data_IF_458086211656
#
_entry.id   IF_458086211656
#
_cell.length_a   1.000
_cell.length_b   1.000
_cell.length_c   1.000
_cell.angle_alpha   90.00
_cell.angle_beta   90.00
_cell.angle_gamma   90.00
#
_symmetry.space_group_name_H-M   'P 1'
#
loop_
_entity.id
_entity.type
_entity.pdbx_description
1 polymer ?
#
# COMPACT_ATOMS: atom_id res chain seq x y z
N UNK A 1 -33.59 48.76 -7.42
CA UNK A 1 -32.80 47.94 -6.99
C UNK A 1 -32.16 46.72 -8.18
N UNK A 2 -31.02 47.09 -8.58
CA UNK A 2 -30.80 46.58 -9.93
C UNK A 2 -30.29 45.10 -9.62
N UNK A 3 -31.06 44.38 -10.09
CA UNK A 3 -30.91 42.95 -10.80
C UNK A 3 -29.13 42.70 -11.74
N UNK A 4 -28.02 42.51 -10.79
CA UNK A 4 -26.95 42.15 -11.90
C UNK A 4 -26.92 40.57 -12.14
N UNK A 5 -27.25 40.68 -13.62
CA UNK A 5 -26.96 39.25 -14.36
C UNK A 5 -25.56 39.28 -14.36
N UNK A 6 -24.83 37.74 -13.38
CA UNK A 6 -23.87 37.46 -13.75
C UNK A 6 -23.42 37.02 -15.25
N UNK A 7 -23.38 38.12 -16.03
CA UNK A 7 -23.05 37.48 -17.42
C UNK A 7 -21.54 36.80 -17.31
N UNK A 8 -21.93 35.45 -17.36
CA UNK A 8 -20.57 34.29 -17.99
C UNK A 8 -20.19 34.45 -19.28
N UNK A 9 -19.38 35.08 -19.60
CA UNK A 9 -18.61 35.86 -20.71
C UNK A 9 -18.35 34.28 -21.19
N UNK A 10 -18.88 33.05 -21.44
CA UNK A 10 -17.68 32.26 -22.25
C UNK A 10 -16.47 32.22 -22.81
N UNK A 11 -15.49 32.58 -22.51
CA UNK A 11 -14.07 32.47 -23.10
C UNK A 11 -14.15 31.39 -24.33
N UNK A 12 -13.50 31.70 -25.46
CA UNK A 12 -13.55 30.00 -26.08
C UNK A 12 -12.31 29.37 -25.91
N UNK A 13 -11.58 30.28 -25.08
CA UNK A 13 -10.18 29.72 -24.95
C UNK A 13 -9.61 29.21 -24.18
N UNK A 14 -10.93 28.98 -22.89
CA UNK A 14 -11.08 28.22 -21.27
C UNK A 14 -11.49 26.87 -22.02
N UNK A 15 -12.56 26.56 -22.36
CA UNK A 15 -12.86 25.41 -23.22
C UNK A 15 -12.05 24.35 -23.61
N UNK A 16 -11.28 25.18 -24.66
CA UNK A 16 -10.39 24.51 -25.67
C UNK A 16 -9.05 24.22 -24.87
N UNK A 17 -8.57 24.96 -23.86
CA UNK A 17 -7.60 24.65 -23.08
C UNK A 17 -7.98 23.29 -22.16
N UNK A 18 -9.00 23.49 -21.66
CA UNK A 18 -9.36 22.42 -20.67
C UNK A 18 -9.25 20.88 -21.48
N UNK A 19 -9.85 21.12 -22.69
CA UNK A 19 -9.93 20.02 -23.57
C UNK A 19 -9.18 19.45 -23.84
N UNK A 20 -7.75 20.42 -24.55
CA UNK A 20 -6.54 20.02 -24.83
C UNK A 20 -5.74 19.30 -23.89
N UNK A 21 -5.79 19.74 -22.85
CA UNK A 21 -5.40 19.33 -21.71
C UNK A 21 -5.78 18.22 -21.46
N UNK A 22 -6.79 17.74 -21.56
CA UNK A 22 -7.47 16.26 -21.28
C UNK A 22 -7.43 15.22 -22.65
N UNK A 23 -6.63 15.45 -23.79
CA UNK A 23 -6.70 14.86 -24.38
C UNK A 23 -5.52 14.38 -24.65
N UNK A 24 -4.12 14.83 -24.56
CA UNK A 24 -3.35 14.86 -23.97
C UNK A 24 -2.88 13.97 -22.85
N UNK A 25 -3.04 14.27 -21.47
CA UNK A 25 -3.22 13.63 -20.44
C UNK A 25 -4.21 12.13 -20.25
N UNK A 26 -4.97 11.67 -20.16
CA UNK A 26 -5.51 10.77 -20.49
C UNK A 26 -5.29 9.58 -21.39
N UNK A 27 -4.31 9.65 -22.17
CA UNK A 27 -3.19 8.67 -23.02
C UNK A 27 -2.05 8.67 -22.19
N UNK A 28 -1.47 9.43 -21.58
CA UNK A 28 0.03 9.95 -21.08
C UNK A 28 -0.40 8.79 -19.67
N UNK A 29 -1.36 8.77 -18.55
CA UNK A 29 -1.67 8.17 -17.65
C UNK A 29 -1.84 6.54 -18.00
N UNK A 30 -2.51 6.40 -19.12
CA UNK A 30 -2.89 5.15 -19.38
C UNK A 30 -1.57 4.36 -19.82
N UNK A 31 -0.76 4.70 -21.06
CA UNK A 31 0.69 4.55 -21.15
C UNK A 31 1.79 4.28 -19.67
N UNK A 32 1.46 5.59 -18.80
CA UNK A 32 2.05 5.70 -17.84
C UNK A 32 1.78 4.44 -16.33
N UNK A 33 0.15 4.12 -16.22
CA UNK A 33 -0.62 3.14 -15.44
C UNK A 33 -0.23 1.36 -15.85
N UNK A 34 -0.25 1.45 -17.18
CA UNK A 34 0.15 0.33 -17.89
C UNK A 34 1.22 -0.53 -17.78
N UNK A 35 2.82 0.56 -17.66
CA UNK A 35 4.03 0.74 -17.29
C UNK A 35 4.48 -0.03 -16.09
N UNK A 36 3.41 1.27 -15.34
CA UNK A 36 3.98 0.76 -13.44
C UNK A 36 3.33 -0.28 -13.13
N UNK A 37 2.21 -0.40 -13.76
CA UNK A 37 1.20 -1.69 -13.17
C UNK A 37 1.81 -3.05 -13.60
N UNK A 38 2.79 -2.81 -14.89
CA UNK A 38 3.53 -3.92 -15.21
C UNK A 38 5.05 -4.36 -14.42
N UNK A 39 5.53 -3.41 -14.23
CA UNK A 39 6.66 -3.44 -13.18
C UNK A 39 6.61 -3.64 -11.91
N UNK A 40 5.43 -3.79 -11.41
CA UNK A 40 5.37 -3.91 -9.60
C UNK A 40 4.49 -5.72 -9.76
N UNK A 41 3.87 -5.90 -10.83
CA UNK A 41 3.73 -7.68 -11.05
C UNK A 41 4.46 -8.01 -11.31
N UNK A 42 5.71 -7.58 -12.08
CA UNK A 42 7.23 -8.58 -12.28
C UNK A 42 7.76 -8.61 -11.18
N UNK A 43 7.89 -7.18 -10.81
CA UNK A 43 9.19 -7.34 -8.80
C UNK A 43 8.07 -8.03 -8.16
N UNK A 44 6.88 -7.85 -7.90
CA UNK A 44 5.90 -8.43 -6.81
C UNK A 44 5.77 -10.20 -7.15
N UNK A 45 5.83 -10.55 -8.16
CA UNK A 45 5.54 -12.12 -8.41
C UNK A 45 7.20 -12.62 -8.31
N UNK A 46 7.79 -11.81 -8.86
CA UNK A 46 9.30 -12.75 -8.78
C UNK A 46 9.57 -12.13 -6.96
N UNK A 47 9.74 -11.54 -6.41
CA UNK A 47 10.18 -10.64 -5.44
C UNK A 47 9.62 -11.54 -3.99
N UNK A 48 8.20 -11.71 -3.81
CA UNK A 48 7.44 -12.29 -2.89
C UNK A 48 7.53 -14.13 -3.12
N UNK A 49 7.27 -14.42 -4.57
CA UNK A 49 7.75 -15.79 -4.60
C UNK A 49 8.97 -16.14 -3.99
N UNK A 50 10.21 -15.69 -4.44
CA UNK A 50 11.20 -15.98 -3.92
C UNK A 50 11.32 -15.88 -2.38
N UNK A 51 10.65 -15.07 -1.70
CA UNK A 51 10.52 -15.04 -0.01
C UNK A 51 10.03 -16.44 0.65
N UNK A 52 8.62 -16.40 -0.52
CA UNK A 52 7.12 -17.92 0.04
C UNK A 52 8.44 -18.74 0.04
N UNK A 53 9.48 -19.23 -1.00
CA UNK A 53 9.95 -19.84 -1.57
C UNK A 53 11.34 -20.12 -0.43
N UNK A 54 11.51 -19.10 0.04
CA UNK A 54 12.83 -19.30 1.40
C UNK A 54 12.12 -19.83 2.58
N UNK A 55 11.20 -18.85 2.83
CA UNK A 55 10.23 -18.59 4.56
C UNK A 55 9.62 -19.96 4.51
N UNK A 56 8.64 -20.45 3.35
CA UNK A 56 8.49 -21.98 3.00
C UNK A 56 9.03 -23.10 3.68
N UNK A 57 10.58 -23.42 2.80
CA UNK A 57 10.92 -24.60 2.25
C UNK A 57 12.37 -24.31 2.89
N UNK A 58 13.01 -23.59 2.62
CA UNK A 58 14.27 -22.99 3.69
C UNK A 58 14.47 -22.46 5.31
N UNK A 59 13.33 -22.40 5.42
CA UNK A 59 13.93 -21.98 7.61
C UNK A 59 12.83 -22.95 8.56
N UNK A 60 13.09 -22.86 9.46
CA UNK A 60 12.58 -23.18 10.62
C UNK A 60 11.35 -22.55 10.72
N UNK A 61 10.27 -23.29 11.44
CA UNK A 61 8.69 -23.07 11.11
C UNK A 61 8.95 -21.91 13.09
N UNK A 62 9.17 -20.85 12.46
CA UNK A 62 8.99 -19.97 14.01
C UNK A 62 8.06 -18.77 13.40
N UNK A 63 7.50 -18.37 14.94
CA UNK A 63 6.52 -17.58 14.33
C UNK A 63 7.01 -16.47 13.35
N UNK A 64 8.15 -15.65 13.56
CA UNK A 64 8.76 -14.34 12.42
C UNK A 64 8.70 -15.35 11.36
N UNK A 65 8.51 -16.39 11.38
CA UNK A 65 9.22 -17.08 9.72
C UNK A 65 7.55 -17.14 9.25
N UNK A 66 6.81 -17.62 9.75
CA UNK A 66 5.49 -17.50 9.44
C UNK A 66 4.98 -16.40 9.04
N UNK A 67 5.57 -15.04 10.03
CA UNK A 67 5.03 -13.66 10.05
C UNK A 67 5.46 -12.75 8.42
N UNK A 68 7.00 -13.33 7.80
CA UNK A 68 7.09 -13.51 6.94
C UNK A 68 6.89 -14.23 5.44
N UNK A 69 5.97 -15.26 5.88
CA UNK A 69 5.43 -15.84 4.87
C UNK A 69 4.17 -15.81 4.30
N UNK A 70 3.25 -15.10 5.75
CA UNK A 70 2.26 -14.85 5.51
C UNK A 70 2.06 -13.65 4.45
N UNK A 71 2.96 -12.56 4.86
CA UNK A 71 3.05 -11.20 4.46
C UNK A 71 3.48 -11.37 2.76
N UNK A 72 4.10 -12.10 2.94
CA UNK A 72 4.59 -12.52 1.33
C UNK A 72 3.53 -13.01 0.21
N UNK A 73 2.82 -14.08 1.08
CA UNK A 73 1.67 -14.50 0.49
C UNK A 73 0.52 -13.47 0.30
N UNK A 74 0.39 -12.56 0.93
CA UNK A 74 -0.60 -11.80 0.79
C UNK A 74 -0.43 -10.39 -0.18
N UNK A 75 0.74 -10.06 -0.04
CA UNK A 75 1.38 -9.08 -1.38
C UNK A 75 1.73 -10.35 -2.46
N UNK A 76 1.79 -11.40 -2.81
CA UNK A 76 2.00 -12.10 -4.02
C UNK A 76 0.60 -12.27 -4.57
N UNK A 77 -0.51 -12.59 -3.48
CA UNK A 77 -1.75 -13.16 -3.76
C UNK A 77 -2.67 -11.14 -4.16
N UNK A 78 -2.02 -10.29 -4.06
CA UNK A 78 -2.53 -9.39 -4.31
C UNK A 78 -2.27 -8.75 -5.82
N UNK A 79 -0.54 -8.76 -5.98
CA UNK A 79 -0.28 -8.70 -7.35
C UNK A 79 -0.56 -9.34 -8.98
N UNK A 80 -1.35 -10.97 -8.37
CA UNK A 80 -2.13 -11.55 -9.50
C UNK A 80 -3.15 -11.20 -9.32
N UNK A 81 -3.56 -9.98 -9.14
CA UNK A 81 -4.96 -9.13 -9.56
C UNK A 81 -4.33 -7.83 -10.11
N UNK A 82 -3.17 -7.75 -10.55
CA UNK A 82 -2.12 -6.51 -11.45
C UNK A 82 -2.68 -6.13 -12.70
N UNK A 83 -2.85 -7.72 -13.21
CA UNK A 83 -3.21 -8.16 -14.58
C UNK A 83 -5.06 -7.13 -15.22
N UNK A 84 -5.90 -7.42 -14.38
CA UNK A 84 -6.85 -6.94 -14.51
C UNK A 84 -6.98 -5.42 -14.30
N UNK A 85 -6.11 -4.61 -13.75
CA UNK A 85 -6.14 -3.26 -13.63
C UNK A 85 -5.41 -2.27 -15.33
N UNK A 86 -4.23 -3.39 -15.46
CA UNK A 86 -3.66 -3.43 -16.63
C UNK A 86 -4.68 -3.02 -17.84
N UNK A 87 -5.41 -4.29 -17.88
CA UNK A 87 -6.51 -4.83 -18.75
C UNK A 87 -7.60 -3.48 -18.89
N UNK A 88 -7.68 -2.92 -17.37
CA UNK A 88 -8.69 -2.05 -17.05
C UNK A 88 -8.51 -0.39 -17.97
N UNK A 89 -7.38 -0.43 -17.93
CA UNK A 89 -6.67 0.76 -18.22
C UNK A 89 -6.31 0.40 -19.68
N UNK A 90 -6.05 -0.21 -20.74
CA UNK A 90 -5.69 -0.72 -21.93
C UNK A 90 -7.10 -0.28 -22.23
N UNK A 91 -8.30 -0.77 -21.85
CA UNK A 91 -9.52 -1.31 -22.32
C UNK A 91 -10.34 0.22 -22.18
N UNK A 92 -10.20 1.09 -21.35
CA UNK A 92 -10.22 2.44 -21.25
C UNK A 92 -11.78 2.25 -20.44
N UNK A 93 -11.98 1.57 -19.52
CA UNK A 93 -12.95 1.13 -18.65
C UNK A 93 -14.03 0.04 -19.47
N UNK A 94 -13.18 -0.68 -20.18
CA UNK A 94 -14.50 -1.80 -20.86
C UNK A 94 -14.44 -3.33 -19.73
N UNK A 95 -15.17 -3.85 -19.51
CA UNK A 95 -14.84 -4.81 -18.35
C UNK A 95 -14.90 -6.13 -19.12
N UNK A 96 -14.26 -7.00 -19.87
CA UNK A 96 -14.44 -8.51 -20.37
C UNK A 96 -14.70 -9.76 -19.86
N UNK A 97 -14.37 -9.62 -18.51
CA UNK A 97 -14.43 -10.66 -17.93
C UNK A 97 -15.60 -11.29 -16.83
N UNK A 98 -16.58 -10.59 -17.04
CA UNK A 98 -17.94 -10.98 -17.01
C UNK A 98 -18.25 -10.74 -14.97
N UNK A 99 -19.33 -10.49 -14.53
CA UNK A 99 -19.90 -9.68 -12.57
C UNK A 99 -19.00 -10.38 -11.88
N UNK A 100 -18.84 -11.55 -12.11
CA UNK A 100 -18.06 -12.74 -10.66
C UNK A 100 -16.55 -12.28 -10.78
N UNK A 101 -15.72 -11.73 -11.69
CA UNK A 101 -14.72 -11.15 -11.85
C UNK A 101 -14.06 -9.53 -11.68
N UNK A 102 -15.66 -9.24 -11.89
CA UNK A 102 -16.00 -7.65 -11.74
C UNK A 102 -15.57 -7.21 -10.48
N UNK A 103 -16.70 -8.24 -9.61
CA UNK A 103 -16.74 -8.22 -8.11
C UNK A 103 -15.30 -8.50 -7.60
N UNK A 104 -14.52 -9.64 -7.86
CA UNK A 104 -13.43 -9.87 -7.19
C UNK A 104 -12.80 -9.01 -7.83
N UNK A 105 -12.09 -8.20 -8.54
CA UNK A 105 -11.69 -6.96 -9.33
C UNK A 105 -11.77 -5.61 -8.53
N UNK A 106 -12.98 -5.35 -8.27
CA UNK A 106 -13.54 -4.42 -7.28
C UNK A 106 -13.08 -4.88 -5.85
N UNK A 107 -13.40 -5.81 -5.10
CA UNK A 107 -13.02 -6.10 -3.92
C UNK A 107 -12.09 -6.53 -4.07
N UNK A 108 -10.92 -6.48 -4.29
CA UNK A 108 -9.33 -6.73 -4.19
C UNK A 108 -8.97 -5.38 -4.36
N UNK A 109 -9.69 -4.47 -5.51
CA UNK A 109 -9.26 -2.79 -5.33
C UNK A 109 -9.75 -2.54 -4.08
N UNK A 110 -10.76 -3.12 -3.89
CA UNK A 110 -12.07 -2.38 -2.18
C UNK A 110 -11.50 -3.55 -1.19
N UNK A 111 -10.52 -4.73 -1.66
CA UNK A 111 -10.17 -5.13 0.13
C UNK A 111 -9.12 -4.57 0.82
N UNK A 112 -8.48 -2.90 0.34
CA UNK A 112 -8.24 -1.77 0.42
C UNK A 112 -9.29 -0.96 0.87
N UNK A 113 -10.71 -0.79 0.32
CA UNK A 113 -11.94 -0.39 0.30
C UNK A 113 -13.17 -0.86 0.93
N UNK A 114 -13.55 -1.27 2.10
CA UNK A 114 -15.10 -1.44 2.91
C UNK A 114 -15.94 -0.83 2.00
N UNK A 115 -16.30 -0.61 0.75
CA UNK A 115 -18.07 -0.07 0.50
C UNK A 115 -18.44 -0.35 -0.85
N UNK A 116 -19.52 -0.43 -0.86
CA UNK A 116 -20.59 -0.15 -2.16
C UNK A 116 -20.44 -0.86 -3.90
N UNK A 117 -20.85 -2.38 -3.62
CA UNK A 117 -21.02 -2.75 -5.04
C UNK A 117 -22.14 -1.48 -5.60
N UNK A 118 -21.13 -1.35 -6.66
CA UNK A 118 -21.86 -0.18 -8.05
C UNK A 118 -22.81 -1.28 -8.58
N UNK A 119 -24.37 -1.70 -8.07
CA UNK A 119 -25.42 -2.33 -8.88
C UNK A 119 -26.17 -0.79 -8.72
N UNK A 120 -26.94 -0.73 -9.79
CA UNK A 120 -28.12 0.24 -9.82
C UNK A 120 -27.57 1.60 -9.71
N UNK A 121 -26.92 1.77 -11.18
CA UNK A 121 -26.91 3.41 -10.78
C UNK A 121 -28.20 4.43 -12.07
N UNK A 122 -29.47 3.37 -12.21
CA UNK A 122 -30.32 3.82 -13.13
C UNK A 122 -31.59 4.36 -11.94
N UNK A 123 -31.73 3.90 -11.24
CA UNK A 123 -33.00 3.95 -10.58
C UNK A 123 -32.47 4.11 -8.96
N UNK A 124 -31.86 5.04 -8.39
CA UNK A 124 -31.39 5.82 -7.07
C UNK A 124 -32.80 7.07 -6.95
N UNK A 125 -33.64 6.48 -5.82
CA UNK A 125 -34.60 7.80 -5.18
C UNK A 125 -33.40 8.52 -4.06
N UNK A 126 -33.55 9.62 -3.75
CA UNK A 126 -33.43 10.61 -2.88
C UNK A 126 -32.93 10.09 -1.84
N UNK A 127 -33.44 9.18 -1.25
CA UNK A 127 -32.68 8.00 0.22
C UNK A 127 -31.67 7.40 -0.08
N UNK A 128 -31.36 7.04 -1.49
CA UNK A 128 -30.55 5.98 -1.58
C UNK A 128 -29.78 7.10 -1.66
N UNK A 129 -29.36 8.09 -2.03
CA UNK A 129 -27.78 9.53 -2.32
C UNK A 129 -27.32 9.37 -0.81
N UNK A 130 -28.40 9.67 -0.17
CA UNK A 130 -27.81 10.08 1.28
C UNK A 130 -27.30 8.74 2.38
N UNK A 131 -27.58 7.44 1.93
CA UNK A 131 -27.27 6.36 2.17
C UNK A 131 -25.60 5.80 1.67
N UNK A 132 -25.80 6.33 0.41
CA UNK A 132 -24.56 6.50 -0.51
C UNK A 132 -23.80 7.48 0.01
N UNK A 133 -23.60 8.30 0.51
CA UNK A 133 -22.50 9.80 0.65
C UNK A 133 -22.22 9.19 2.17
N UNK A 134 -23.44 8.65 3.06
CA UNK A 134 -22.50 8.30 4.65
C UNK A 134 -22.00 7.09 4.49
N UNK A 135 -22.04 6.07 3.91
CA UNK A 135 -20.92 4.99 3.76
C UNK A 135 -20.25 5.38 2.82
N UNK A 136 -19.74 5.60 1.97
CA UNK A 136 -18.39 6.45 1.36
C UNK A 136 -17.78 7.04 2.66
N UNK A 137 -18.18 7.92 3.14
CA UNK A 137 -17.60 8.78 4.54
C UNK A 137 -17.39 7.77 5.59
N UNK A 138 -18.14 7.13 6.09
CA UNK A 138 -17.81 5.81 6.85
C UNK A 138 -16.69 5.08 6.49
N UNK A 139 -16.85 4.53 5.32
CA UNK A 139 -15.90 3.38 5.16
C UNK A 139 -14.57 3.97 4.83
N UNK A 140 -14.57 5.45 4.44
CA UNK A 140 -13.37 6.53 4.27
C UNK A 140 -12.09 6.71 5.54
N UNK A 141 -13.05 6.91 6.36
CA UNK A 141 -13.01 7.58 7.79
C UNK A 141 -12.50 6.09 8.81
N UNK A 142 -13.56 5.27 8.64
CA UNK A 142 -13.19 4.13 9.42
C UNK A 142 -11.86 3.15 8.86
N UNK A 143 -11.50 3.33 7.62
CA UNK A 143 -10.14 2.84 6.89
C UNK A 143 -9.15 3.38 6.86
N UNK A 144 -9.24 5.16 7.21
CA UNK A 144 -8.26 5.82 7.97
C UNK A 144 -7.62 5.68 8.83
N UNK A 145 -8.61 5.28 9.73
CA UNK A 145 -8.35 4.94 11.32
C UNK A 145 -7.72 3.66 11.65
N UNK A 146 -8.24 2.73 11.09
CA UNK A 146 -8.28 1.26 11.13
C UNK A 146 -6.76 0.70 9.99
N UNK A 147 -6.38 1.24 9.34
CA UNK A 147 -5.36 1.24 8.17
C UNK A 147 -4.09 2.04 8.70
N UNK A 148 -4.16 3.28 8.69
CA UNK A 148 -3.29 4.28 8.94
C UNK A 148 -2.96 4.66 10.44
N UNK A 149 -3.85 5.66 10.99
CA UNK A 149 -3.94 6.32 12.37
C UNK A 149 -3.48 5.50 13.32
N UNK A 150 -4.36 4.31 13.62
CA UNK A 150 -3.82 3.69 14.79
C UNK A 150 -3.19 2.93 14.61
N UNK A 151 -2.41 2.06 13.32
CA UNK A 151 -1.26 1.45 13.47
C UNK A 151 -0.20 2.33 13.26
N UNK A 152 0.01 3.34 12.66
CA UNK A 152 0.87 4.55 12.99
C UNK A 152 1.34 4.73 14.53
N UNK A 153 -0.02 5.29 15.57
CA UNK A 153 0.17 5.56 16.58
C UNK A 153 1.34 4.24 17.71
N UNK A 154 0.19 3.25 17.36
CA UNK A 154 1.04 1.98 17.87
C UNK A 154 2.24 2.28 17.34
N UNK A 155 3.05 2.01 16.32
CA UNK A 155 3.99 2.02 15.95
C UNK A 155 5.09 2.95 16.17
N UNK A 156 4.55 4.18 16.47
CA UNK A 156 5.29 5.41 17.16
C UNK A 156 5.35 4.90 18.95
N UNK A 157 4.26 3.98 19.52
CA UNK A 157 4.68 3.75 21.13
C UNK A 157 5.18 2.60 21.37
N UNK A 158 5.38 1.63 20.22
CA UNK A 158 6.29 0.67 20.54
C UNK A 158 7.56 0.64 20.08
N UNK A 159 7.44 1.83 19.00
CA UNK A 159 9.24 2.09 18.42
C UNK A 159 9.95 2.89 19.68
N UNK A 160 9.26 3.37 20.32
CA UNK A 160 9.38 4.80 21.41
C UNK A 160 9.91 3.90 22.92
N UNK A 161 9.33 2.66 23.19
CA UNK A 161 9.65 1.77 23.86
C UNK A 161 10.59 1.15 24.30
N UNK A 162 10.79 0.27 22.78
CA UNK A 162 12.17 -0.24 22.46
C UNK A 162 13.58 0.60 22.36
N UNK A 163 13.42 1.94 22.26
CA UNK A 163 14.71 2.56 21.63
C UNK A 163 14.52 3.09 23.39
N UNK A 164 13.96 3.53 24.48
CA UNK A 164 13.91 3.49 25.69
C UNK A 164 14.64 2.67 26.17
N UNK A 165 13.95 1.24 25.83
CA UNK A 165 14.34 0.31 26.90
C UNK A 165 15.81 0.65 26.88
N UNK A 166 16.49 -0.13 24.98
CA UNK A 166 17.56 -0.06 24.67
C UNK A 166 18.47 0.88 25.14
N UNK A 167 18.47 2.36 25.57
CA UNK A 167 18.83 3.67 26.13
C UNK A 167 19.02 3.37 27.65
N UNK A 168 17.78 2.48 28.25
CA UNK A 168 17.86 2.78 29.81
C UNK A 168 19.09 1.58 30.13
N UNK A 169 18.32 0.03 29.43
CA UNK A 169 19.21 -0.92 30.51
C UNK A 169 20.00 -1.65 29.88
N UNK A 170 20.47 -1.15 28.78
CA UNK A 170 21.99 -1.95 27.83
C UNK A 170 21.51 -3.65 27.93
N UNK A 171 20.26 -3.61 27.54
CA UNK A 171 19.57 -5.09 27.96
C UNK A 171 19.23 -5.80 26.79
N UNK A 172 18.29 -5.32 26.23
CA UNK A 172 17.99 -5.89 24.79
C UNK A 172 18.97 -5.28 23.51
N UNK A 173 19.58 -6.45 23.35
CA UNK A 173 20.08 -6.45 22.15
C UNK A 173 19.96 -7.14 20.84
N UNK A 174 18.75 -6.06 20.52
CA UNK A 174 18.65 -6.11 18.82
C UNK A 174 19.78 -5.53 18.34
N UNK A 175 19.61 -6.39 16.77
CA UNK A 175 20.74 -5.68 16.21
C UNK A 175 20.39 -4.67 15.62
N UNK A 176 20.77 -3.64 15.30
CA UNK A 176 21.35 -2.50 14.75
C UNK A 176 20.22 -2.31 13.32
N UNK A 177 21.05 -3.51 12.61
CA UNK A 177 20.38 -4.03 11.16
C UNK A 177 19.17 -4.45 11.40
N UNK A 178 18.34 -5.33 12.30
CA UNK A 178 16.91 -5.77 12.15
C UNK A 178 16.01 -4.49 12.37
N UNK A 179 16.35 -3.55 13.23
CA UNK A 179 15.67 -2.46 13.94
C UNK A 179 15.68 -1.69 12.88
N UNK A 180 16.93 -1.34 12.05
CA UNK A 180 16.84 -0.30 10.96
C UNK A 180 15.92 -0.84 9.71
N UNK A 181 15.85 -2.25 9.78
CA UNK A 181 15.06 -3.35 8.18
C UNK A 181 13.72 -2.85 8.63
N UNK A 182 13.40 -3.59 9.82
CA UNK A 182 11.62 -3.18 9.99
C UNK A 182 11.18 -1.67 10.59
N UNK A 183 12.05 -0.22 10.55
CA UNK A 183 11.48 1.27 10.74
C UNK A 183 11.74 1.35 9.27
N UNK A 184 12.44 0.96 8.49
CA UNK A 184 12.27 1.04 6.75
C UNK A 184 11.18 0.28 6.27
N UNK A 185 11.02 -1.06 6.61
CA UNK A 185 9.68 -1.06 6.05
C UNK A 185 8.42 -0.24 6.68
N UNK A 186 8.18 -0.80 7.68
CA UNK A 186 7.17 0.12 8.42
C UNK A 186 7.19 1.93 7.65
N UNK A 187 7.84 2.28 7.69
CA UNK A 187 7.96 3.53 7.27
C UNK A 187 7.71 4.03 5.57
N UNK A 188 8.16 3.09 5.21
CA UNK A 188 7.75 2.96 3.39
C UNK A 188 6.28 2.27 3.15
N UNK A 189 5.84 1.69 4.17
CA UNK A 189 4.10 1.46 4.17
C UNK A 189 3.67 2.67 4.61
N UNK A 190 4.26 3.43 5.25
CA UNK A 190 2.88 4.88 5.95
C UNK A 190 3.58 5.75 4.30
N UNK A 191 4.37 5.88 3.71
CA UNK A 191 4.75 7.06 2.92
C UNK A 191 3.71 5.78 1.71
N UNK A 192 3.62 4.62 1.58
CA UNK A 192 3.23 4.22 0.05
C UNK A 192 1.45 4.94 0.07
N UNK A 193 1.05 4.83 1.80
CA UNK A 193 -0.28 5.03 2.03
C UNK A 193 -0.51 6.28 2.45
N UNK A 194 0.03 6.82 2.62
CA UNK A 194 -0.53 8.44 3.01
C UNK A 194 -0.52 9.30 2.12
N UNK A 195 0.18 9.74 0.98
CA UNK A 195 -0.90 10.40 -0.29
C UNK A 195 -2.37 9.58 -0.61
N UNK A 196 -2.65 8.32 -0.48
CA UNK A 196 -3.71 7.97 -1.13
C UNK A 196 -4.60 7.88 -0.05
N UNK A 197 -4.37 8.16 1.41
CA UNK A 197 -5.70 8.15 2.24
C UNK A 197 -6.06 9.59 2.38
N UNK A 198 -4.60 10.81 2.18
CA UNK A 198 -5.08 12.47 2.22
C UNK A 198 -5.70 12.69 0.81
N UNK A 199 -5.79 12.22 -0.07
CA UNK A 199 -6.24 12.06 -1.26
C UNK A 199 -8.01 11.89 -1.36
N UNK A 200 -8.32 10.57 -0.49
CA UNK A 200 -9.47 10.63 -0.26
C UNK A 200 -10.40 11.35 0.85
N UNK A 201 -9.21 11.76 1.93
CA UNK A 201 -9.54 12.46 2.95
C UNK A 201 -10.31 14.17 2.36
N UNK A 202 -9.44 14.81 1.40
CA UNK A 202 -9.76 15.65 0.22
C UNK A 202 -10.51 15.80 -0.10
N UNK A 203 -11.18 14.48 -0.92
CA UNK A 203 -12.35 14.59 -1.22
C UNK A 203 -13.81 14.81 -0.52
N UNK A 204 -13.46 14.10 0.68
CA UNK A 204 -14.75 14.04 1.66
C UNK A 204 -14.87 15.66 1.99
N UNK A 205 -13.81 16.31 1.99
CA UNK A 205 -13.76 17.48 2.93
C UNK A 205 -14.08 18.80 1.50
N UNK A 206 -14.43 18.02 0.39
CA UNK A 206 -14.63 18.95 -0.55
C UNK A 206 -13.99 19.92 -1.43
N UNK A 207 -12.61 19.38 -0.75
CA UNK A 207 -11.70 20.09 -1.73
C UNK A 207 -11.27 20.18 -3.10
N UNK A 208 -11.79 21.43 -3.73
CA UNK A 208 -12.10 20.70 -5.11
C UNK A 208 -10.65 21.16 -5.93
N UNK A 209 -10.12 19.91 -6.18
CA UNK A 209 -9.35 19.75 -7.56
C UNK A 209 -9.81 19.50 -8.59
N UNK A 210 -9.57 20.49 -9.54
CA UNK A 210 -10.25 20.93 -11.09
C UNK A 210 -9.37 20.35 -11.92
N UNK A 211 -10.20 20.00 -13.29
CA UNK A 211 -9.28 19.53 -14.37
C UNK A 211 -8.38 17.96 -13.81
N UNK A 212 -7.01 18.27 -15.02
CA UNK A 212 -6.22 17.30 -14.70
C UNK A 212 -5.53 17.19 -13.33
N UNK A 213 -5.15 17.75 -12.90
CA UNK A 213 -4.48 17.75 -11.27
C UNK A 213 -5.19 16.01 -10.64
N UNK A 214 -6.38 16.70 -10.74
CA UNK A 214 -6.98 15.01 -10.05
C UNK A 214 -6.98 13.88 -10.31
N UNK A 215 -6.87 13.79 -11.67
CA UNK A 215 -6.58 12.47 -11.93
C UNK A 215 -4.99 11.88 -12.08
N UNK A 216 -4.16 13.15 -11.83
CA UNK A 216 -2.68 12.74 -11.74
C UNK A 216 -2.52 12.68 -10.19
N UNK A 217 -3.01 13.20 -9.31
CA UNK A 217 -2.76 12.63 -8.06
C UNK A 217 -3.56 11.58 -7.48
N UNK A 218 -5.10 11.28 -8.07
CA UNK A 218 -5.65 9.81 -8.14
C UNK A 218 -4.59 8.89 -8.37
N UNK A 219 -4.00 8.79 -9.85
CA UNK A 219 -3.22 7.93 -10.01
C UNK A 219 -2.09 8.00 -9.56
N UNK A 220 -1.20 8.99 -8.82
CA UNK A 220 -0.19 8.86 -8.37
C UNK A 220 -0.08 7.96 -6.56
N UNK A 221 -1.34 8.53 -6.22
CA UNK A 221 -1.74 8.01 -5.03
C UNK A 221 -2.09 6.42 -4.86
N UNK A 222 -2.34 6.23 -5.92
CA UNK A 222 -2.66 4.52 -6.16
C UNK A 222 -1.66 4.04 -6.79
N UNK A 223 -0.46 4.34 -7.82
CA UNK A 223 0.64 3.38 -7.77
C UNK A 223 1.59 3.75 -6.48
N UNK A 224 1.95 4.48 -5.70
CA UNK A 224 2.19 4.31 -4.04
C UNK A 224 1.62 3.10 -3.38
N UNK A 225 0.66 3.64 -3.36
CA UNK A 225 -0.26 2.34 -3.02
C UNK A 225 0.30 0.72 -3.37
N UNK A 226 0.16 0.60 -4.36
CA UNK A 226 0.08 -0.33 -5.10
C UNK A 226 1.86 -0.85 -5.02
N UNK A 227 2.35 0.09 -5.36
CA UNK A 227 4.23 -0.80 -4.89
C UNK A 227 4.05 -0.72 -3.61
N UNK A 228 3.77 -1.07 -2.53
CA UNK A 228 3.77 -1.09 -1.28
C UNK A 228 3.94 -3.16 -1.36
N UNK A 229 3.53 -3.51 -2.54
CA UNK A 229 3.03 -4.96 -2.48
C UNK A 229 4.36 -5.64 -2.78
N UNK A 230 5.39 -4.65 -3.36
CA UNK A 230 6.50 -5.31 -4.23
C UNK A 230 7.56 -4.69 -3.49
N UNK A 231 7.76 -3.78 -2.55
CA UNK A 231 8.86 -2.97 -2.19
C UNK A 231 9.46 -3.80 -1.17
N UNK A 232 8.74 -4.92 -0.37
CA UNK A 232 9.10 -5.70 0.71
C UNK A 232 10.23 -6.51 0.70
N UNK A 233 10.12 -7.24 -0.14
CA UNK A 233 11.29 -7.73 -0.97
C UNK A 233 12.62 -7.31 -1.19
N UNK A 234 12.48 -5.87 -2.22
CA UNK A 234 13.72 -5.23 -2.28
C UNK A 234 14.17 -4.43 -1.25
N UNK A 235 13.51 -4.32 -0.25
CA UNK A 235 14.19 -3.54 1.17
C UNK A 235 14.71 -5.01 1.95
N UNK A 236 14.26 -6.03 1.66
CA UNK A 236 14.89 -7.59 2.25
C UNK A 236 16.28 -7.10 1.75
N UNK A 237 16.66 -7.46 0.22
CA UNK A 237 17.61 -7.66 -0.50
C UNK A 237 18.41 -6.50 -0.20
N UNK A 238 18.37 -5.04 -0.03
CA UNK A 238 19.16 -3.81 -0.34
C UNK A 238 19.73 -3.68 1.43
N UNK A 239 19.07 -4.55 2.33
CA UNK A 239 19.71 -4.77 3.79
C UNK A 239 20.27 -6.15 3.94
N UNK A 240 20.11 -7.18 2.92
CA UNK A 240 20.92 -8.22 3.13
C UNK A 240 22.25 -8.00 2.55
N UNK A 241 22.06 -7.23 1.46
CA UNK A 241 23.90 -6.63 0.70
C UNK A 241 24.40 -6.30 1.21
N UNK A 242 25.76 -7.09 1.80
CA UNK A 242 27.08 -5.94 1.83
C UNK A 242 28.19 -5.94 1.18
N UNK A 243 28.26 -4.74 0.36
CA UNK A 243 28.55 -4.66 -1.49
C UNK A 243 29.96 -4.99 -1.14
N UNK A 244 30.92 -5.36 0.24
CA UNK A 244 32.35 -5.65 0.10
C UNK A 244 32.54 -7.24 -0.27
N UNK A 245 31.37 -7.92 0.45
CA UNK A 245 31.22 -9.25 0.22
C UNK A 245 30.63 -9.65 -0.61
N UNK A 246 29.34 -9.83 -1.21
CA UNK A 246 28.08 -9.64 -1.67
C UNK A 246 28.28 -9.59 -3.58
N UNK A 247 29.10 -8.86 -3.99
CA UNK A 247 28.89 -8.90 -5.52
C UNK A 247 28.69 -10.33 -6.44
N UNK A 248 29.31 -11.36 -5.77
CA UNK A 248 29.47 -12.60 -6.90
C UNK A 248 28.27 -13.61 -5.93
N UNK A 249 27.61 -12.75 -5.20
CA UNK A 249 26.27 -13.81 -4.33
C UNK A 249 25.09 -13.90 -4.77
N UNK A 250 24.23 -15.04 -4.93
CA UNK A 250 23.15 -15.13 -5.58
C UNK A 250 21.94 -14.65 -4.83
N UNK A 251 20.80 -13.59 -4.58
CA UNK A 251 19.63 -13.03 -4.52
C UNK A 251 19.35 -14.06 -3.09
N UNK A 252 19.11 -15.50 -3.56
CA UNK A 252 18.27 -16.67 -2.70
C UNK A 252 18.98 -16.41 -1.23
N UNK A 253 20.63 -16.29 -1.69
CA UNK A 253 22.11 -16.50 -0.69
C UNK A 253 21.45 -15.32 0.32
N UNK A 254 21.62 -14.07 -0.08
CA UNK A 254 21.63 -12.83 0.86
C UNK A 254 20.03 -12.98 1.41
N UNK A 255 18.88 -13.21 0.15
CA UNK A 255 17.91 -13.13 1.45
C UNK A 255 17.83 -14.21 2.56
N UNK A 256 18.07 -15.60 1.84
CA UNK A 256 18.28 -16.48 3.41
C UNK A 256 19.04 -15.94 4.83
N UNK A 257 20.44 -15.37 4.29
CA UNK A 257 21.25 -14.90 5.40
C UNK A 257 20.24 -13.93 6.37
N UNK A 258 19.91 -13.10 5.49
CA UNK A 258 18.94 -11.65 6.18
C UNK A 258 18.23 -12.38 6.94
N UNK A 259 17.25 -13.03 6.45
CA UNK A 259 16.32 -13.99 7.34
C UNK A 259 16.76 -14.24 8.80
N UNK A 260 17.83 -15.27 8.55
CA UNK A 260 18.33 -16.10 9.20
C UNK A 260 18.75 -14.96 10.46
N UNK A 261 19.61 -13.72 10.10
CA UNK A 261 19.67 -12.97 11.23
C UNK A 261 18.61 -12.15 11.83
N UNK A 262 17.23 -12.00 11.10
CA UNK A 262 16.04 -11.46 12.04
C UNK A 262 15.24 -12.33 12.52
N UNK A 263 15.80 -14.11 12.03
CA UNK A 263 14.85 -15.12 13.10
C UNK A 263 15.99 -15.16 14.12
N UNK A 264 17.56 -15.45 14.59
CA UNK A 264 17.87 -15.21 15.47
C UNK A 264 17.90 -13.62 16.53
N UNK A 265 17.94 -12.69 15.89
CA UNK A 265 17.26 -11.60 16.93
C UNK A 265 16.17 -11.50 17.45
N UNK A 266 15.08 -12.51 16.73
CA UNK A 266 13.89 -12.38 17.19
C UNK A 266 13.49 -13.68 18.26
N UNK A 267 14.65 -14.58 18.72
CA UNK A 267 14.65 -15.56 19.82
C UNK A 267 15.38 -15.04 20.59
N UNK A 268 16.49 -14.46 20.44
CA UNK A 268 17.12 -13.50 21.72
C UNK A 268 16.40 -12.59 22.39
N UNK A 269 15.65 -11.87 21.78
CA UNK A 269 13.94 -11.16 22.59
C UNK A 269 13.52 -12.29 23.39
N UNK A 270 13.54 -12.88 23.36
CA UNK A 270 12.35 -14.01 23.25
C UNK A 270 12.62 -14.90 24.83
N UNK A 271 14.06 -15.16 24.85
CA UNK A 271 14.34 -15.86 25.92
C UNK A 271 14.62 -14.85 26.80
N UNK A 272 15.40 -13.46 26.42
CA UNK A 272 15.36 -12.18 27.44
C UNK A 272 14.35 -11.98 28.03
N UNK A 273 13.00 -12.37 27.57
CA UNK A 273 11.46 -11.98 28.15
C UNK A 273 11.67 -12.60 29.25
N UNK A 274 11.60 -13.95 29.22
CA UNK A 274 11.21 -15.43 30.22
C UNK A 274 12.07 -15.41 31.41
N UNK A 275 13.31 -14.91 30.77
CA UNK A 275 14.60 -14.49 31.96
C UNK A 275 14.08 -13.89 32.66
N UNK A 276 13.24 -12.54 32.28
CA UNK A 276 13.02 -11.74 33.36
C UNK A 276 11.48 -11.97 34.07
N UNK A 277 10.71 -13.03 34.00
CA UNK A 277 9.74 -13.52 34.83
C UNK A 277 9.84 -14.78 35.64
N UNK A 278 10.94 -14.43 36.59
CA UNK A 278 11.66 -15.53 37.77
C UNK A 278 10.67 -13.90 38.85
N UNK A 279 9.89 -14.42 39.26
CA UNK A 279 9.04 -13.81 40.64
C UNK A 279 7.54 -13.28 40.42
N UNK A 280 6.88 -14.17 40.39
CA UNK A 280 5.36 -13.48 41.16
C UNK A 280 4.70 -15.29 41.50
N UNK A 281 5.40 -15.99 42.39
CA UNK A 281 4.55 -16.53 43.74
C UNK A 281 4.57 -15.52 45.15
#
# INVERSE_FOLDING_TARGET
MNTSSLNFSNSPTDGSLIKRNFTGILPALQIISVTWYSLVFLLGIVGNGLVIWIAGFKMKKTVSAVWFLNLAAADFCFCLFLPLYIVQWVKQGYWPFGNVIYVAYVSVRNMSYCSVSYIVWENISQSDIHSYILRYIGTTVTRFASMFLIPFIIFLICFGLVVYQVRKRNRISVSSRTLHVVVTIVTCFFLCWILYHLFQLMNILNVSMMGPHYFIMFSLANYLAYFNSCINPMIYIFFGWDFKEDSRRSIPFILENMFKDFLESSEDISTDTELVSPFTE
#
